data_IF_849628701160
#
_entry.id   IF_849628701160
#
_cell.length_a   1.000
_cell.length_b   1.000
_cell.length_c   1.000
_cell.angle_alpha   90.00
_cell.angle_beta   90.00
_cell.angle_gamma   90.00
#
_symmetry.space_group_name_H-M   'P 1'
#
loop_
_entity.id
_entity.type
_entity.pdbx_description
1 polymer ?
#
# COMPACT_ATOMS: atom_id res chain seq x y z
N UNK A 1 -15.34 16.74 -3.31
CA UNK A 1 -15.81 16.27 -2.80
C UNK A 1 -15.79 17.27 -1.70
N UNK A 2 -14.82 17.33 -0.65
CA UNK A 2 -14.45 18.09 0.41
C UNK A 2 -14.70 19.59 0.35
N UNK A 3 -14.82 20.07 -0.73
CA UNK A 3 -15.19 21.13 -0.96
C UNK A 3 -17.06 21.35 -0.41
N UNK A 4 -18.09 20.61 -0.02
CA UNK A 4 -19.05 20.84 0.23
C UNK A 4 -19.43 20.43 1.63
N UNK A 5 -18.62 20.48 2.53
CA UNK A 5 -18.67 20.35 3.28
C UNK A 5 -17.72 21.66 4.32
N UNK A 6 -18.60 22.62 5.14
CA UNK A 6 -18.31 23.40 5.59
C UNK A 6 -18.26 23.25 7.27
N UNK A 7 -16.95 23.72 7.73
CA UNK A 7 -17.14 23.87 8.95
C UNK A 7 -17.80 24.94 9.87
N UNK A 8 -18.36 24.13 10.85
CA UNK A 8 -19.21 24.98 11.82
C UNK A 8 -18.49 25.59 12.85
N UNK A 9 -19.25 27.21 13.27
CA UNK A 9 -18.07 27.64 14.12
C UNK A 9 -19.20 27.50 15.46
N UNK A 10 -18.44 26.88 16.52
CA UNK A 10 -18.78 26.85 18.00
C UNK A 10 -19.29 28.00 18.71
N UNK A 11 -20.72 27.82 18.61
CA UNK A 11 -21.57 29.25 19.09
C UNK A 11 -21.13 29.21 21.01
N UNK A 12 -20.42 29.93 21.47
CA UNK A 12 -20.24 30.28 22.75
C UNK A 12 -19.26 29.66 23.36
N UNK A 13 -18.08 30.06 22.94
CA UNK A 13 -16.77 29.74 23.26
C UNK A 13 -16.78 29.68 25.15
N UNK A 14 -16.17 28.38 25.57
CA UNK A 14 -15.79 28.30 26.71
C UNK A 14 -15.23 29.74 27.68
N UNK A 15 -15.35 29.74 29.12
CA UNK A 15 -14.50 31.24 29.78
C UNK A 15 -13.56 30.97 30.07
N UNK A 16 -12.98 32.19 29.54
CA UNK A 16 -11.51 32.34 29.60
C UNK A 16 -10.75 31.01 30.71
N UNK A 17 -10.85 31.12 31.65
CA UNK A 17 -10.06 30.18 32.80
C UNK A 17 -10.79 28.70 32.70
N UNK A 18 -11.35 28.66 31.50
CA UNK A 18 -11.54 27.12 31.44
C UNK A 18 -11.04 26.46 30.21
N UNK A 19 -10.56 27.66 29.04
CA UNK A 19 -9.62 27.32 27.77
C UNK A 19 -8.67 26.43 27.89
N UNK A 20 -7.96 26.82 28.86
CA UNK A 20 -6.49 25.39 29.08
C UNK A 20 -7.10 24.38 29.28
N UNK A 21 -8.03 24.17 30.37
CA UNK A 21 -8.53 22.78 30.98
C UNK A 21 -9.25 21.99 29.29
N UNK A 22 -10.10 22.73 28.71
CA UNK A 22 -11.03 22.33 27.96
C UNK A 22 -9.77 21.39 26.60
N UNK A 23 -8.48 22.77 26.43
CA UNK A 23 -7.81 22.20 25.11
C UNK A 23 -7.12 21.18 25.64
N UNK A 24 -6.32 20.76 26.92
CA UNK A 24 -5.62 19.90 27.10
C UNK A 24 -6.57 18.39 27.79
N UNK A 25 -7.83 18.66 27.84
CA UNK A 25 -9.06 17.39 27.65
C UNK A 25 -9.34 16.76 26.31
N UNK A 26 -8.98 17.99 25.49
CA UNK A 26 -9.44 17.91 24.15
C UNK A 26 -8.40 16.86 23.80
N UNK A 27 -7.05 17.26 23.31
CA UNK A 27 -5.93 16.50 22.84
C UNK A 27 -5.85 15.02 23.46
N UNK A 28 -6.15 14.77 24.79
CA UNK A 28 -6.19 13.74 26.09
C UNK A 28 -7.20 13.30 25.17
N UNK A 29 -8.16 13.84 24.92
CA UNK A 29 -9.47 12.66 24.69
C UNK A 29 -8.99 12.10 23.11
N UNK A 30 -8.54 12.97 22.41
CA UNK A 30 -8.35 12.55 21.06
C UNK A 30 -7.40 11.31 21.16
N UNK A 31 -6.22 11.57 21.58
CA UNK A 31 -5.26 10.51 21.89
C UNK A 31 -6.05 9.20 22.69
N UNK A 32 -6.73 9.06 23.49
CA UNK A 32 -7.63 7.70 23.98
C UNK A 32 -8.36 7.64 22.73
N UNK A 33 -9.64 8.42 21.88
CA UNK A 33 -10.07 8.49 20.90
C UNK A 33 -9.60 6.94 19.84
N UNK A 34 -8.25 7.38 19.51
CA UNK A 34 -7.30 7.53 18.59
C UNK A 34 -6.36 5.78 18.96
N UNK A 35 -6.25 5.62 19.84
CA UNK A 35 -5.50 4.48 20.76
C UNK A 35 -6.56 3.33 21.16
N UNK A 36 -7.15 3.38 22.02
CA UNK A 36 -8.01 2.62 22.79
C UNK A 36 -9.88 1.79 22.01
N UNK A 37 -9.97 2.71 21.02
CA UNK A 37 -11.80 2.71 19.96
C UNK A 37 -11.07 3.02 18.69
N UNK A 38 -10.34 2.27 18.29
CA UNK A 38 -9.62 1.90 16.77
C UNK A 38 -10.44 1.83 15.68
N UNK A 39 -11.56 0.97 15.92
CA UNK A 39 -12.19 0.55 14.89
C UNK A 39 -13.76 2.42 14.91
N UNK A 40 -13.70 3.26 15.99
CA UNK A 40 -14.63 4.18 15.95
C UNK A 40 -14.27 4.91 16.64
N UNK A 41 -13.22 5.93 16.86
CA UNK A 41 -12.72 6.67 17.25
C UNK A 41 -13.74 7.80 17.98
N UNK A 42 -14.63 8.42 16.53
CA UNK A 42 -15.38 9.54 16.56
C UNK A 42 -16.56 9.29 17.77
N UNK A 43 -17.09 8.35 17.40
CA UNK A 43 -18.37 7.68 18.71
C UNK A 43 -17.75 7.87 19.99
N UNK A 44 -17.22 7.29 20.13
CA UNK A 44 -16.19 7.92 21.67
C UNK A 44 -16.63 9.34 22.39
N UNK A 45 -15.88 10.56 21.14
CA UNK A 45 -16.09 11.45 21.71
C UNK A 45 -17.46 12.12 21.29
N UNK A 46 -18.56 11.34 20.56
CA UNK A 46 -19.57 11.83 20.56
C UNK A 46 -20.28 11.90 21.57
N UNK A 47 -20.26 10.20 22.55
CA UNK A 47 -21.06 10.06 24.00
C UNK A 47 -20.27 11.11 24.90
N UNK A 48 -18.98 11.34 24.77
CA UNK A 48 -18.46 12.32 25.49
C UNK A 48 -19.24 13.63 25.83
N UNK A 49 -19.25 14.05 24.46
CA UNK A 49 -19.85 15.19 24.00
C UNK A 49 -20.92 15.33 24.75
N UNK A 50 -21.87 14.45 25.32
CA UNK A 50 -23.09 14.55 25.62
C UNK A 50 -23.41 14.60 27.70
N UNK A 51 -22.06 14.80 27.94
CA UNK A 51 -22.22 14.36 29.14
C UNK A 51 -21.62 16.12 30.22
N UNK A 52 -21.35 17.07 29.13
CA UNK A 52 -21.74 17.98 29.83
C UNK A 52 -21.13 18.99 29.30
N UNK A 53 -21.57 20.32 29.31
CA UNK A 53 -20.92 21.40 28.86
C UNK A 53 -19.90 21.52 28.42
N UNK A 54 -18.52 21.29 29.25
CA UNK A 54 -17.34 21.47 29.44
C UNK A 54 -17.07 20.37 28.07
N UNK A 55 -17.44 18.81 28.28
CA UNK A 55 -16.73 17.74 27.80
C UNK A 55 -17.53 18.12 26.10
N UNK A 56 -18.85 18.78 25.93
CA UNK A 56 -19.44 19.28 24.28
C UNK A 56 -18.07 19.87 23.99
N UNK A 57 -17.56 21.03 24.03
CA UNK A 57 -16.56 21.99 23.93
C UNK A 57 -14.89 20.91 23.68
N UNK A 58 -14.78 20.27 24.67
CA UNK A 58 -13.36 19.09 24.79
C UNK A 58 -13.93 18.45 23.69
N UNK A 59 -14.88 17.78 23.49
CA UNK A 59 -14.92 16.92 22.27
C UNK A 59 -14.70 17.58 20.61
N UNK A 60 -15.32 18.71 20.76
CA UNK A 60 -14.91 19.34 19.70
C UNK A 60 -13.27 19.99 19.13
N UNK A 61 -12.98 19.79 20.18
CA UNK A 61 -11.74 20.11 20.09
C UNK A 61 -10.56 18.87 19.68
N UNK A 62 -11.58 17.34 20.10
CA UNK A 62 -11.04 16.46 20.29
C UNK A 62 -10.33 16.01 18.80
N UNK A 63 -11.99 16.53 18.21
CA UNK A 63 -11.67 16.23 16.79
C UNK A 63 -11.14 16.51 15.91
N UNK A 64 -10.79 17.89 16.08
CA UNK A 64 -9.32 18.49 15.46
C UNK A 64 -8.20 17.47 15.62
N UNK A 65 -7.90 17.48 17.10
CA UNK A 65 -7.02 16.53 16.92
C UNK A 65 -6.96 15.10 16.73
N UNK A 66 -7.69 14.54 16.39
CA UNK A 66 -7.84 13.54 15.79
C UNK A 66 -7.89 12.94 14.70
N UNK A 67 -8.40 14.36 13.80
CA UNK A 67 -7.99 14.47 11.90
C UNK A 67 -6.63 14.30 12.05
N UNK A 68 -5.47 15.07 12.91
CA UNK A 68 -4.62 14.86 12.12
C UNK A 68 -3.92 13.78 12.81
N UNK A 69 -4.44 13.09 13.69
CA UNK A 69 -3.71 11.66 13.54
C UNK A 69 -4.55 10.69 13.00
N UNK A 70 -5.66 11.01 12.68
CA UNK A 70 -6.17 9.71 11.61
C UNK A 70 -6.04 9.84 10.36
N UNK A 71 -6.30 11.12 9.99
CA UNK A 71 -6.02 11.46 8.62
C UNK A 71 -4.72 12.19 8.21
N UNK A 72 -3.95 11.87 8.31
CA UNK A 72 -2.37 12.86 8.22
C UNK A 72 -2.37 12.99 6.45
N UNK A 73 -1.51 14.20 6.39
CA UNK A 73 -1.66 14.83 4.57
C UNK A 73 -1.65 16.04 4.11
N UNK A 74 -1.91 15.98 3.05
CA UNK A 74 -1.64 17.11 2.43
C UNK A 74 -3.27 17.09 1.90
N UNK A 75 -3.87 16.14 1.80
CA UNK A 75 -5.68 16.48 1.33
C UNK A 75 -6.18 17.66 2.99
N UNK A 76 -5.84 17.25 4.14
CA UNK A 76 -6.24 17.07 5.54
C UNK A 76 -5.97 18.80 5.58
N UNK A 77 -4.52 19.09 5.66
CA UNK A 77 -3.68 20.64 5.94
C UNK A 77 -4.41 21.97 4.53
N UNK A 78 -4.38 20.91 3.09
CA UNK A 78 -4.93 21.99 2.58
C UNK A 78 -6.35 22.24 2.92
N UNK A 79 -7.27 21.73 2.79
CA UNK A 79 -8.33 21.55 3.41
C UNK A 79 -8.57 22.73 4.06
N UNK A 80 -8.07 22.32 5.65
CA UNK A 80 -7.73 22.81 6.79
C UNK A 80 -7.76 24.42 6.34
N UNK A 81 -6.31 24.64 5.48
CA UNK A 81 -6.21 26.46 4.92
C UNK A 81 -7.07 26.65 4.01
N UNK A 82 -7.25 26.37 2.88
CA UNK A 82 -8.66 26.66 2.49
C UNK A 82 -9.61 27.17 2.49
N UNK A 83 -10.44 26.48 3.14
CA UNK A 83 -11.70 26.78 4.42
C UNK A 83 -11.25 28.15 5.54
N UNK A 84 -9.79 28.30 5.75
CA UNK A 84 -9.57 29.60 6.81
C UNK A 84 -10.03 28.96 7.95
N UNK A 85 -9.80 27.59 8.65
CA UNK A 85 -10.19 26.71 9.55
C UNK A 85 -9.61 27.24 10.49
N UNK A 86 -10.31 27.80 12.02
CA UNK A 86 -9.50 28.02 12.62
C UNK A 86 -9.53 26.57 13.81
N UNK A 87 -8.72 26.14 13.59
CA UNK A 87 -8.90 24.82 14.55
C UNK A 87 -8.72 25.23 16.28
N UNK A 88 -9.04 26.18 16.74
CA UNK A 88 -8.83 26.20 18.06
C UNK A 88 -10.84 26.70 18.27
N UNK A 89 -11.50 26.78 17.77
CA UNK A 89 -13.22 27.06 17.75
C UNK A 89 -13.84 26.56 16.07
N UNK A 90 -13.20 25.80 15.22
CA UNK A 90 -14.04 25.11 14.59
C UNK A 90 -14.98 23.86 15.06
N UNK A 91 -15.50 23.04 14.38
CA UNK A 91 -16.54 22.17 14.76
C UNK A 91 -16.31 21.42 12.71
N UNK A 92 -15.10 20.52 13.57
CA UNK A 92 -14.97 19.42 12.45
C UNK A 92 -15.52 18.07 12.09
N UNK A 93 -16.58 18.23 13.40
CA UNK A 93 -17.62 16.79 13.07
C UNK A 93 -17.58 16.09 11.68
N UNK A 94 -18.37 17.01 10.81
CA UNK A 94 -18.92 16.78 9.34
C UNK A 94 -17.97 15.96 8.59
N UNK A 95 -16.81 17.16 8.71
CA UNK A 95 -15.44 16.43 8.29
C UNK A 95 -15.14 15.07 8.56
N UNK A 96 -15.05 15.31 9.69
CA UNK A 96 -14.24 13.85 10.04
C UNK A 96 -15.01 12.52 9.64
N UNK A 97 -16.49 12.59 10.04
CA UNK A 97 -17.76 11.08 9.33
C UNK A 97 -17.34 11.34 8.02
N UNK A 98 -17.16 12.25 7.22
CA UNK A 98 -17.36 12.27 5.60
C UNK A 98 -16.11 11.44 5.59
N UNK A 99 -14.76 11.66 6.23
CA UNK A 99 -13.49 11.23 5.91
C UNK A 99 -13.43 9.28 6.21
N UNK A 100 -13.94 9.63 7.57
CA UNK A 100 -14.32 8.38 8.20
C UNK A 100 -15.34 7.14 7.39
N UNK A 101 -16.55 8.17 6.88
CA UNK A 101 -17.22 7.15 5.76
C UNK A 101 -16.28 6.64 4.51
N UNK A 102 -15.51 7.63 3.96
CA UNK A 102 -14.60 7.22 2.49
C UNK A 102 -13.54 5.76 3.06
N UNK A 103 -12.74 5.95 4.21
CA UNK A 103 -12.32 4.90 4.84
C UNK A 103 -13.02 3.42 4.96
N UNK A 104 -13.82 3.83 5.81
CA UNK A 104 -14.53 2.12 6.23
C UNK A 104 -15.16 2.11 4.39
N UNK A 105 -15.47 3.30 3.47
CA UNK A 105 -16.16 2.25 2.22
C UNK A 105 -14.64 1.67 1.80
N UNK A 106 -13.91 2.40 1.37
CA UNK A 106 -12.46 1.87 0.87
C UNK A 106 -12.42 0.17 1.68
N UNK A 107 -12.31 0.41 2.82
CA UNK A 107 -12.13 -1.09 3.92
C UNK A 107 -13.47 -1.65 3.22
N UNK A 108 -14.57 -1.46 3.15
CA UNK A 108 -15.42 -2.52 3.00
C UNK A 108 -15.35 -3.28 1.39
N UNK A 109 -15.27 -2.15 0.65
CA UNK A 109 -14.57 -2.48 -0.54
C UNK A 109 -13.38 -3.97 -0.53
N UNK A 110 -12.04 -3.28 0.11
CA UNK A 110 -11.38 -4.14 -0.08
C UNK A 110 -11.57 -5.91 1.40
N UNK A 111 -12.24 -6.05 1.57
CA UNK A 111 -13.04 -6.80 2.91
C UNK A 111 -13.63 -7.75 2.04
N UNK A 112 -13.97 -7.29 1.02
CA UNK A 112 -15.32 -8.43 0.05
C UNK A 112 -14.07 -8.30 -1.39
N UNK A 113 -13.00 -8.15 -1.55
CA UNK A 113 -12.13 -8.30 -2.70
C UNK A 113 -11.72 -9.85 -2.24
N UNK A 114 -11.09 -10.56 -3.41
CA UNK A 114 -10.07 -11.75 -3.47
C UNK A 114 -8.89 -11.60 -2.79
N UNK A 115 -8.03 -10.20 -3.02
CA UNK A 115 -6.74 -10.01 -2.07
C UNK A 115 -7.57 -10.18 -0.22
N UNK A 116 -8.53 -9.92 0.40
CA UNK A 116 -8.82 -10.67 1.25
C UNK A 116 -9.14 -11.95 1.94
N UNK A 117 -9.38 -12.21 0.90
CA UNK A 117 -9.73 -13.92 1.15
C UNK A 117 -8.24 -14.36 1.24
N UNK A 118 -7.37 -14.20 0.36
CA UNK A 118 -6.26 -14.54 -0.10
C UNK A 118 -5.37 -14.38 1.43
N UNK A 119 -5.53 -12.98 1.77
CA UNK A 119 -4.30 -12.52 3.17
C UNK A 119 -5.38 -13.52 4.50
N UNK A 120 -6.56 -13.97 4.38
CA UNK A 120 -6.91 -14.34 5.63
C UNK A 120 -6.33 -15.91 5.29
N UNK A 121 -6.78 -16.33 4.43
CA UNK A 121 -5.76 -18.01 3.98
C UNK A 121 -4.10 -17.97 4.20
N UNK A 122 -3.56 -17.18 3.65
CA UNK A 122 -2.45 -17.11 4.63
C UNK A 122 -1.90 -17.13 5.95
N UNK A 123 -2.75 -16.42 5.78
CA UNK A 123 -2.54 -15.96 7.82
C UNK A 123 -2.95 -16.72 8.79
N UNK A 124 -3.81 -17.66 8.11
CA UNK A 124 -4.51 -18.90 8.86
C UNK A 124 -3.35 -20.21 8.57
N UNK A 125 -2.79 -20.45 7.55
CA UNK A 125 -1.53 -21.06 7.09
C UNK A 125 -0.43 -20.95 7.91
N UNK A 126 -0.17 -19.65 8.44
CA UNK A 126 1.07 -19.26 9.10
C UNK A 126 0.87 -19.49 10.66
N UNK A 127 0.02 -19.79 11.21
CA UNK A 127 -0.55 -20.52 12.24
C UNK A 127 -1.04 -18.92 13.26
N UNK A 128 -1.68 -18.03 12.57
CA UNK A 128 -1.64 -16.66 13.23
C UNK A 128 -3.55 -17.37 13.61
N UNK A 129 -3.55 -17.75 14.66
CA UNK A 129 -4.68 -17.49 15.44
C UNK A 129 -5.53 -16.29 16.16
N UNK A 130 -6.22 -15.82 14.99
CA UNK A 130 -6.80 -14.70 15.19
C UNK A 130 -8.14 -14.88 14.95
N UNK A 131 -9.22 -15.36 16.41
CA UNK A 131 -10.15 -15.73 16.12
C UNK A 131 -11.00 -14.45 15.25
N UNK A 132 -12.57 -15.35 14.33
CA UNK A 132 -13.26 -14.73 13.53
C UNK A 132 -13.00 -13.32 12.56
N UNK A 133 -13.47 -12.55 12.39
CA UNK A 133 -13.32 -11.69 11.40
C UNK A 133 -12.19 -10.12 11.62
N UNK A 134 -11.58 -10.75 12.28
CA UNK A 134 -10.41 -9.61 13.11
C UNK A 134 -9.07 -9.91 12.29
N UNK A 135 -9.07 -10.74 11.34
CA UNK A 135 -7.88 -10.82 10.21
C UNK A 135 -8.14 -10.26 9.23
N UNK A 136 -8.22 -8.42 9.57
CA UNK A 136 -8.06 -8.12 7.82
C UNK A 136 -6.50 -7.74 7.19
N UNK A 137 -6.93 -7.83 5.67
CA UNK A 137 -5.71 -7.69 5.02
C UNK A 137 -4.70 -6.12 5.37
N UNK A 138 -3.38 -6.51 6.08
CA UNK A 138 -2.36 -6.12 6.34
C UNK A 138 -1.37 -5.17 5.47
N UNK A 139 -1.70 -5.68 3.84
CA UNK A 139 -0.91 -5.29 3.03
C UNK A 139 -0.43 -3.79 2.87
N UNK A 140 -1.77 -2.95 3.35
CA UNK A 140 -1.33 -1.69 3.09
C UNK A 140 -1.77 -1.16 4.24
N UNK A 141 -1.19 -0.20 4.47
CA UNK A 141 -1.48 0.43 6.07
C UNK A 141 -3.16 1.79 5.60
N UNK A 142 -3.52 1.45 7.07
CA UNK A 142 -5.04 2.17 7.40
C UNK A 142 -5.12 3.23 6.59
N UNK A 143 -4.18 4.31 7.15
CA UNK A 143 -4.54 5.59 6.56
C UNK A 143 -4.43 5.92 5.26
N UNK A 144 -3.77 4.83 4.45
CA UNK A 144 -3.79 5.05 2.87
C UNK A 144 -5.52 5.09 2.29
N UNK A 145 -6.57 3.93 2.67
CA UNK A 145 -8.15 3.77 3.06
C UNK A 145 -8.69 5.24 2.73
N UNK A 146 -7.69 5.98 2.94
CA UNK A 146 -8.63 7.94 3.38
C UNK A 146 -7.87 8.51 2.11
N UNK A 147 -7.26 8.45 1.15
CA UNK A 147 -6.52 9.00 0.41
C UNK A 147 -5.87 10.65 1.23
N UNK A 148 -4.63 10.35 1.78
CA UNK A 148 -4.10 11.21 2.73
C UNK A 148 -3.64 12.22 1.71
N UNK A 149 -2.97 12.55 0.83
CA UNK A 149 -2.85 13.72 0.13
C UNK A 149 -3.10 13.41 -1.40
N UNK A 150 -3.26 12.57 -1.96
CA UNK A 150 -3.84 12.76 -3.35
C UNK A 150 -4.92 11.80 -4.01
N UNK A 151 -5.85 11.71 -5.07
CA UNK A 151 -6.61 10.57 -5.41
C UNK A 151 -5.87 9.81 -6.33
N UNK A 152 -6.51 8.30 -5.41
CA UNK A 152 -5.90 7.60 -6.42
C UNK A 152 -4.52 6.90 -5.81
N UNK A 153 -4.14 7.58 -4.44
CA UNK A 153 -3.36 7.04 -3.80
C UNK A 153 -3.41 5.13 -3.27
N UNK A 154 -4.66 5.31 -2.86
CA UNK A 154 -5.33 3.67 -2.55
C UNK A 154 -5.64 2.70 -3.64
N UNK A 155 -5.40 3.11 -4.66
CA UNK A 155 -5.61 2.67 -6.05
C UNK A 155 -4.02 1.89 -6.59
N UNK A 156 -3.05 3.19 -6.51
CA UNK A 156 -1.77 3.11 -6.78
C UNK A 156 -1.18 1.81 -5.47
N UNK A 157 -1.66 1.72 -4.34
CA UNK A 157 -1.37 0.81 -3.12
C UNK A 157 -1.66 -0.14 -3.57
N UNK A 158 -2.85 -0.42 -4.28
CA UNK A 158 -3.44 -1.52 -4.14
C UNK A 158 -2.74 -2.27 -5.63
N UNK A 159 -2.63 -1.59 -6.32
CA UNK A 159 -2.00 -2.03 -8.06
C UNK A 159 -0.38 -2.86 -7.22
N UNK A 160 0.47 -1.89 -6.46
CA UNK A 160 1.57 -2.46 -5.93
C UNK A 160 1.46 -3.66 -5.44
N UNK A 161 0.73 -3.26 -4.14
CA UNK A 161 0.45 -4.88 -3.94
C UNK A 161 0.32 -5.84 -4.59
N UNK A 162 -1.21 -5.93 -5.70
CA UNK A 162 -1.06 -7.03 -6.70
C UNK A 162 -0.04 -7.39 -7.35
N UNK A 163 0.85 -6.39 -7.80
CA UNK A 163 2.35 -6.98 -8.70
C UNK A 163 3.37 -7.28 -8.20
N UNK A 164 3.21 -7.28 -6.54
CA UNK A 164 3.95 -8.11 -5.96
C UNK A 164 3.56 -9.55 -5.39
N UNK A 165 2.36 -9.51 -5.47
CA UNK A 165 1.88 -10.72 -5.05
C UNK A 165 2.13 -11.53 -5.97
N UNK A 166 1.27 -11.17 -7.35
CA UNK A 166 1.97 -11.93 -8.80
C UNK A 166 3.26 -12.69 -8.43
N UNK A 167 4.44 -11.63 -8.80
CA UNK A 167 5.62 -11.56 -8.89
C UNK A 167 6.04 -12.39 -7.79
N UNK A 168 6.23 -12.94 -6.21
CA UNK A 168 5.83 -13.93 -5.94
C UNK A 168 5.61 -15.07 -6.20
N UNK A 169 3.91 -15.05 -6.73
CA UNK A 169 3.73 -16.67 -6.62
C UNK A 169 3.93 -16.55 -7.76
N UNK A 170 4.55 -16.71 -9.50
CA UNK A 170 4.51 -16.94 -10.28
C UNK A 170 6.13 -17.13 -10.66
N UNK A 171 7.34 -16.50 -9.56
CA UNK A 171 8.63 -16.98 -9.11
C UNK A 171 8.74 -18.24 -8.55
N UNK A 172 8.19 -18.53 -7.79
CA UNK A 172 8.10 -20.15 -6.90
C UNK A 172 7.19 -20.67 -6.47
N UNK A 173 6.42 -21.05 -8.02
CA UNK A 173 5.85 -21.97 -8.57
C UNK A 173 4.64 -22.24 -7.25
N UNK A 174 3.90 -20.87 -6.77
CA UNK A 174 2.67 -21.35 -5.89
C UNK A 174 3.17 -21.69 -4.79
N UNK A 175 4.55 -22.68 -4.36
CA UNK A 175 4.83 -23.08 -2.87
C UNK A 175 5.55 -22.52 -1.97
N UNK A 176 5.30 -20.97 -1.54
CA UNK A 176 6.19 -20.10 -0.80
C UNK A 176 5.89 -19.77 0.88
N UNK A 177 6.52 -20.80 1.16
CA UNK A 177 6.26 -21.24 2.67
C UNK A 177 5.88 -19.52 3.27
N UNK A 178 7.29 -18.36 2.75
CA UNK A 178 7.52 -17.00 3.40
C UNK A 178 6.36 -16.07 2.81
N UNK A 179 5.51 -16.30 2.21
CA UNK A 179 4.45 -15.52 1.31
C UNK A 179 4.01 -14.34 2.03
N UNK A 180 3.67 -14.86 3.34
CA UNK A 180 2.83 -13.84 3.52
C UNK A 180 3.47 -12.82 4.51
N UNK A 181 5.09 -13.28 5.02
CA UNK A 181 5.84 -12.49 6.04
C UNK A 181 6.45 -11.53 4.84
N UNK A 182 7.04 -12.37 3.58
CA UNK A 182 7.57 -11.15 2.30
C UNK A 182 6.54 -10.07 1.73
N UNK A 183 5.18 -10.57 2.05
CA UNK A 183 4.06 -9.04 1.75
C UNK A 183 3.88 -8.52 3.05
N UNK A 184 4.24 -9.06 4.28
CA UNK A 184 4.33 -8.48 5.24
C UNK A 184 5.42 -7.25 5.45
N UNK A 185 6.73 -8.09 4.66
CA UNK A 185 7.68 -6.62 4.60
C UNK A 185 7.10 -5.83 3.72
N UNK A 186 6.70 -6.19 2.97
CA UNK A 186 6.70 -5.22 1.84
C UNK A 186 5.38 -4.09 1.53
N UNK A 187 4.82 -4.52 2.77
CA UNK A 187 3.19 -3.39 3.26
C UNK A 187 3.44 -2.10 2.63
N UNK A 188 2.74 -1.40 2.29
CA UNK A 188 2.43 -0.22 1.89
C UNK A 188 2.23 0.47 2.55
N UNK A 189 3.45 1.31 2.88
CA UNK A 189 3.39 2.57 4.25
C UNK A 189 2.37 3.50 3.51
N UNK A 190 3.56 4.40 2.71
CA UNK A 190 3.41 5.80 1.98
C UNK A 190 3.25 5.61 0.44
N UNK A 191 2.61 6.29 -0.14
CA UNK A 191 2.29 6.31 -1.59
C UNK A 191 2.25 7.94 -1.58
N UNK A 192 3.06 8.46 -3.07
CA UNK A 192 3.00 9.59 -3.10
C UNK A 192 3.30 9.99 -4.61
N UNK A 193 2.95 11.02 -5.26
CA UNK A 193 3.68 11.40 -6.36
C UNK A 193 5.25 11.58 -6.69
N UNK A 194 6.20 11.03 -7.73
CA UNK A 194 7.45 10.81 -7.62
C UNK A 194 8.34 11.94 -7.24
N UNK A 195 7.35 12.93 -7.70
CA UNK A 195 7.93 14.49 -7.35
C UNK A 195 8.80 14.98 -8.86
N UNK A 196 9.13 13.63 -9.98
CA UNK A 196 9.24 13.60 -11.56
C UNK A 196 7.76 14.23 -11.46
N UNK A 197 8.13 15.09 -12.64
CA UNK A 197 6.75 15.66 -13.68
C UNK A 197 6.39 14.64 -14.74
N UNK A 198 6.65 12.91 -14.58
CA UNK A 198 5.59 12.61 -15.03
C UNK A 198 4.26 12.61 -14.11
N UNK A 199 2.98 12.20 -14.44
CA UNK A 199 2.02 12.15 -13.77
C UNK A 199 1.58 10.36 -13.53
N UNK A 200 2.46 9.54 -14.03
CA UNK A 200 1.95 7.80 -14.11
C UNK A 200 3.44 7.78 -13.08
N UNK A 201 4.57 8.16 -12.65
CA UNK A 201 5.46 7.71 -11.66
C UNK A 201 5.10 7.99 -10.16
N UNK A 202 4.69 6.91 -9.36
CA UNK A 202 4.66 7.26 -8.14
C UNK A 202 5.57 6.70 -6.90
N UNK A 203 5.98 6.97 -6.01
CA UNK A 203 6.72 6.55 -4.92
C UNK A 203 5.99 6.36 -3.82
N UNK A 204 6.47 4.95 -3.84
CA UNK A 204 5.92 3.94 -2.97
C UNK A 204 7.35 3.58 -1.60
N UNK A 205 6.55 4.05 -0.49
CA UNK A 205 7.81 3.50 0.95
C UNK A 205 7.14 2.32 1.10
N UNK A 206 7.82 1.15 1.82
CA UNK A 206 6.98 0.23 2.21
C UNK A 206 7.94 0.12 3.60
N UNK A 207 7.19 -0.82 4.14
CA UNK A 207 7.45 -1.12 5.57
C UNK A 207 8.87 -1.54 6.17
N UNK A 208 9.83 -1.57 5.19
CA UNK A 208 11.46 -2.16 5.49
C UNK A 208 11.78 -0.50 5.68
N UNK A 209 10.93 0.72 5.03
CA UNK A 209 11.64 2.02 5.08
C UNK A 209 12.48 2.22 3.37
N UNK A 210 12.24 1.23 2.92
CA UNK A 210 12.79 1.20 1.29
C UNK A 210 11.53 2.12 0.37
N UNK A 211 11.71 3.25 -0.09
CA UNK A 211 11.16 3.93 -0.98
C UNK A 211 11.47 3.05 -2.74
N UNK A 212 10.42 3.16 -3.19
CA UNK A 212 10.48 2.57 -4.97
C UNK A 212 9.74 3.19 -5.50
N UNK A 213 10.06 3.61 -7.06
CA UNK A 213 9.21 4.29 -7.73
C UNK A 213 8.96 3.00 -9.09
N UNK A 214 7.40 3.41 -9.11
CA UNK A 214 6.85 2.50 -9.79
C UNK A 214 5.64 3.49 -10.70
N UNK A 215 4.88 2.05 -12.18
CA UNK A 215 4.03 3.07 -12.61
C UNK A 215 2.63 2.97 -12.07
N UNK A 216 2.06 3.80 -11.96
CA UNK A 216 0.71 4.00 -11.38
C UNK A 216 0.03 3.13 -11.74
N UNK A 217 -0.21 2.86 -13.32
CA UNK A 217 -1.09 2.23 -14.01
C UNK A 217 -0.88 0.80 -13.58
N UNK A 218 0.35 -0.03 -13.40
CA UNK A 218 -0.08 -0.99 -13.60
C UNK A 218 0.70 -1.82 -11.96
N UNK A 219 1.44 -0.73 -10.93
CA UNK A 219 2.08 -0.88 -10.18
C UNK A 219 3.54 -1.52 -10.12
N UNK A 220 3.80 -1.31 -11.67
CA UNK A 220 5.57 -1.93 -11.93
C UNK A 220 6.70 -1.27 -11.29
N UNK A 221 7.79 -2.03 -11.14
CA UNK A 221 8.79 -1.48 -10.14
C UNK A 221 9.77 -0.83 -11.32
N UNK A 222 9.81 0.58 -11.19
CA UNK A 222 10.86 1.19 -12.19
C UNK A 222 12.55 1.41 -11.53
N UNK A 223 12.32 1.59 -10.56
CA UNK A 223 13.46 2.05 -9.84
C UNK A 223 13.52 1.67 -7.97
N UNK A 224 14.40 1.48 -7.51
CA UNK A 224 15.14 1.48 -6.12
C UNK A 224 15.17 3.03 -5.96
N UNK A 225 14.92 3.19 -5.14
CA UNK A 225 15.36 4.75 -4.27
C UNK A 225 17.37 4.20 -3.89
N UNK A 226 18.05 4.99 -4.25
CA UNK A 226 19.23 4.84 -3.78
C UNK A 226 19.00 5.27 -2.15
N UNK A 227 19.60 3.94 -1.34
CA UNK A 227 19.17 4.57 0.41
C UNK A 227 20.63 5.33 0.05
N UNK A 228 19.96 6.81 0.69
CA UNK A 228 20.91 8.01 1.59
C UNK A 228 22.30 6.91 2.09
N UNK A 229 23.32 6.75 1.49
CA UNK A 229 24.53 6.46 2.34
C UNK A 229 24.35 6.89 3.83
N UNK A 230 23.69 6.58 4.81
CA UNK A 230 23.95 7.15 6.10
C UNK A 230 25.55 7.11 6.14
N UNK A 231 26.00 8.47 6.04
CA UNK A 231 27.49 8.64 6.37
C UNK A 231 27.57 8.96 7.34
N UNK A 232 28.02 7.30 8.21
CA UNK A 232 28.02 7.14 9.08
C UNK A 232 29.47 8.22 9.56
N UNK A 233 28.72 9.50 10.16
CA UNK A 233 29.57 10.30 10.53
C UNK A 233 30.16 9.85 12.23
N UNK A 234 31.55 9.15 12.16
CA UNK A 234 31.96 8.44 13.74
C UNK A 234 32.82 9.90 14.77
N UNK A 235 31.49 10.83 15.11
CA UNK A 235 31.54 11.48 16.17
C UNK A 235 32.00 10.56 17.39
N UNK A 236 33.35 10.77 17.34
CA UNK A 236 34.07 9.87 18.90
C UNK A 236 34.00 10.98 19.53
N UNK A 237 32.96 11.42 20.34
CA UNK A 237 33.17 12.33 21.12
C UNK A 237 33.21 11.99 23.03
N UNK A 238 34.28 11.56 23.08
CA UNK A 238 34.61 11.12 24.54
C UNK A 238 34.06 11.96 25.70
N UNK A 239 32.84 11.61 26.86
CA UNK A 239 32.72 11.83 27.92
C UNK A 239 32.65 11.39 28.86
N UNK A 240 33.17 11.04 29.88
CA UNK A 240 33.75 10.53 31.09
C UNK A 240 32.45 10.28 31.61
N UNK A 241 32.30 9.54 32.24
CA UNK A 241 32.00 9.13 33.92
C UNK A 241 31.01 10.05 34.88
N UNK A 242 30.11 9.88 35.25
CA UNK A 242 29.45 9.40 36.43
C UNK A 242 27.95 9.05 36.61
N UNK A 243 27.92 8.13 37.02
CA UNK A 243 26.44 7.66 37.94
C UNK A 243 26.10 7.94 38.90
N UNK A 244 25.45 8.11 39.72
CA UNK A 244 24.57 6.96 40.58
C UNK A 244 23.30 6.80 40.19
N UNK A 245 22.74 5.10 40.22
CA UNK A 245 21.95 4.73 40.51
C UNK A 245 20.67 5.39 41.44
N UNK A 246 19.62 4.22 41.05
CA UNK A 246 18.15 3.47 41.86
C UNK A 246 17.06 3.58 41.08
N UNK A 247 16.48 2.47 40.59
CA UNK A 247 16.39 1.25 41.29
C UNK A 247 15.36 -0.09 40.34
N UNK A 248 15.56 -1.32 40.52
CA UNK A 248 14.74 -2.59 40.49
C UNK A 248 14.23 -2.69 38.82
N UNK A 249 13.22 -3.60 38.64
CA UNK A 249 13.96 -5.02 38.70
C UNK A 249 13.31 -5.51 37.50
N UNK A 250 14.64 -6.71 36.85
CA UNK A 250 14.62 -8.14 36.29
C UNK A 250 13.09 -8.47 36.17
N UNK A 251 12.99 -9.43 34.57
CA UNK A 251 12.85 -10.33 34.89
C UNK A 251 12.64 -10.88 33.21
N UNK A 252 13.97 -10.91 32.70
CA UNK A 252 14.47 -11.85 31.04
C UNK A 252 14.46 -13.57 31.18
N UNK A 253 13.97 -14.47 30.96
CA UNK A 253 14.06 -15.85 30.82
C UNK A 253 15.62 -15.93 30.28
N UNK A 254 16.58 -16.90 30.49
CA UNK A 254 17.58 -17.54 29.64
C UNK A 254 17.63 -18.35 29.01
N UNK A 255 18.31 -18.28 27.82
CA UNK A 255 18.85 -19.27 27.08
C UNK A 255 20.10 -19.23 26.98
N UNK A 256 21.08 -19.96 27.24
CA UNK A 256 22.70 -20.25 27.34
C UNK A 256 23.00 -20.25 25.67
N UNK A 257 23.65 -19.73 25.76
CA UNK A 257 24.74 -20.31 24.31
C UNK A 257 25.68 -21.95 24.70
N UNK A 258 25.66 -22.13 23.24
CA UNK A 258 27.53 -22.87 23.69
C UNK A 258 28.31 -22.67 22.38
N UNK A 259 29.23 -21.68 22.46
CA UNK A 259 30.10 -21.55 21.28
C UNK A 259 30.88 -22.75 20.65
N UNK A 260 31.78 -22.48 19.83
CA UNK A 260 32.92 -23.02 19.49
C UNK A 260 33.17 -22.72 18.35
N UNK A 261 34.62 -21.61 18.34
CA UNK A 261 35.31 -20.85 17.20
C UNK A 261 36.72 -21.94 17.14
N UNK A 262 37.24 -22.03 15.95
CA UNK A 262 38.25 -21.62 16.00
C UNK A 262 39.14 -20.82 15.07
N UNK A 263 40.30 -19.71 15.63
CA UNK A 263 41.24 -19.49 15.32
C UNK A 263 42.09 -19.59 14.18
N UNK A 264 42.43 -18.06 13.74
CA UNK A 264 43.27 -18.22 12.83
C UNK A 264 44.33 -16.39 13.31
N UNK A 265 45.45 -16.67 13.25
CA UNK A 265 46.41 -15.38 13.52
C UNK A 265 47.07 -14.90 11.69
N UNK A 266 47.32 -13.81 12.32
CA UNK A 266 48.20 -12.62 11.52
C UNK A 266 48.33 -11.37 11.76
N UNK A 267 49.51 -11.40 12.32
CA UNK A 267 50.11 -10.11 12.65
C UNK A 267 50.65 -9.12 11.76
N UNK A 268 50.70 -7.36 12.00
CA UNK A 268 51.14 -6.30 12.24
C UNK A 268 52.18 -6.01 11.08
N UNK A 269 51.35 -4.32 11.08
CA UNK A 269 52.93 -3.25 10.45
C UNK A 269 51.87 -2.14 11.17
N UNK A 270 52.75 -1.25 12.22
CA UNK A 270 52.82 0.32 11.85
C UNK A 270 53.22 0.77 10.74
N UNK A 271 52.88 2.03 10.62
CA UNK A 271 53.71 3.02 10.44
C UNK A 271 53.13 4.39 10.90
N UNK A 272 53.79 5.73 11.41
CA UNK A 272 53.32 6.84 11.88
C UNK A 272 54.10 7.81 10.78
N UNK A 273 53.27 8.75 10.18
CA UNK A 273 54.05 9.74 9.71
C UNK A 273 52.99 10.96 9.27
N UNK A 274 53.14 12.12 11.12
CA UNK A 274 53.58 13.24 11.07
C UNK A 274 52.18 14.46 9.75
N UNK A 275 50.88 15.16 10.55
CA UNK A 275 51.17 16.36 10.37
C UNK A 275 51.40 17.55 8.96
N UNK A 276 50.58 18.19 8.48
CA UNK A 276 50.19 19.44 8.36
C UNK A 276 48.97 19.93 7.74
N UNK A 277 47.85 21.20 7.45
CA UNK A 277 46.28 21.24 7.58
C UNK A 277 46.10 20.95 6.39
N UNK A 278 44.63 21.09 6.27
CA UNK A 278 44.28 21.23 4.65
C UNK A 278 44.29 22.63 4.39
N UNK A 279 44.16 22.43 2.88
CA UNK A 279 44.15 24.03 1.95
C UNK A 279 43.12 24.40 1.86
N UNK A 280 41.82 25.98 1.31
CA UNK A 280 41.01 26.30 1.82
C UNK A 280 39.94 26.00 0.27
N UNK A 281 38.90 25.35 0.21
CA UNK A 281 37.80 25.51 -0.75
C UNK A 281 37.79 26.42 -1.60
N UNK A 282 37.75 25.72 -3.03
CA UNK A 282 37.18 26.44 -4.13
C UNK A 282 35.80 26.40 -4.13
N UNK A 283 35.33 27.50 -3.84
CA UNK A 283 33.56 27.30 -4.23
C UNK A 283 33.36 26.98 -5.30
N UNK A 284 32.81 26.40 -5.67
CA UNK A 284 31.96 25.87 -6.93
C UNK A 284 30.72 26.37 -7.26
N UNK A 285 30.63 27.55 -8.12
CA UNK A 285 29.40 28.25 -8.58
C UNK A 285 28.44 27.09 -9.25
N UNK A 286 27.29 26.72 -8.68
CA UNK A 286 26.56 25.81 -9.50
C UNK A 286 25.62 26.20 -10.21
N UNK A 287 25.87 26.31 -11.32
CA UNK A 287 25.03 27.02 -12.65
C UNK A 287 24.17 25.98 -12.92
N UNK A 288 22.97 26.11 -12.67
CA UNK A 288 21.52 25.93 -12.91
C UNK A 288 21.44 25.93 -14.83
N UNK A 289 21.70 25.06 -15.19
CA UNK A 289 21.66 24.81 -16.57
C UNK A 289 21.13 23.23 -16.84
N UNK A 290 19.51 23.88 -16.50
CA UNK A 290 18.14 23.08 -16.63
C UNK A 290 17.75 23.45 -18.56
N UNK A 291 18.51 22.00 -18.94
CA UNK A 291 18.06 22.11 -20.38
C UNK A 291 16.27 21.54 -20.20
N UNK A 292 15.61 22.33 -20.47
CA UNK A 292 13.96 21.75 -20.45
C UNK A 292 13.34 21.04 -21.75
N UNK A 293 13.56 19.56 -21.82
CA UNK A 293 13.45 18.80 -22.16
C UNK A 293 12.24 18.29 -21.41
N UNK A 294 10.54 18.90 -22.61
CA UNK A 294 9.64 17.90 -21.83
C UNK A 294 9.80 16.28 -21.64
N UNK A 295 9.44 15.98 -20.24
CA UNK A 295 9.06 14.03 -20.71
C UNK A 295 8.21 13.94 -21.01
N UNK A 296 8.41 12.71 -21.63
CA UNK A 296 7.19 11.69 -22.14
C UNK A 296 6.23 11.59 -20.84
N UNK A 297 4.67 11.88 -21.05
CA UNK A 297 4.02 10.87 -20.46
C UNK A 297 3.69 9.33 -20.82
N UNK A 298 4.02 8.32 -20.37
CA UNK A 298 4.66 7.10 -20.67
C UNK A 298 3.42 6.90 -22.31
N UNK A 299 3.75 7.50 -23.07
CA UNK A 299 2.89 7.22 -24.45
C UNK A 299 3.23 5.58 -24.93
N UNK A 300 1.64 4.92 -24.61
CA UNK A 300 1.70 3.90 -25.55
C UNK A 300 1.80 3.73 -27.12
N UNK A 301 3.24 3.37 -27.81
CA UNK A 301 3.56 2.96 -29.22
C UNK A 301 2.41 3.44 -29.83
N UNK A 302 2.19 4.12 -31.06
CA UNK A 302 0.84 4.64 -31.86
C UNK A 302 1.23 2.67 -32.53
N UNK A 303 -0.58 2.41 -32.39
CA UNK A 303 -0.54 0.74 -33.30
C UNK A 303 -0.62 0.01 -32.63
N UNK A 304 -0.37 -0.03 -30.91
CA UNK A 304 -0.66 -1.18 -30.19
C UNK A 304 -1.54 -1.66 -29.56
N UNK A 305 -2.72 -0.64 -29.46
CA UNK A 305 -4.04 -0.97 -29.50
C UNK A 305 -4.89 -0.41 -30.52
N UNK A 306 -5.75 -1.61 -30.83
CA UNK A 306 -6.20 -1.69 -32.34
C UNK A 306 -7.57 -0.78 -32.20
N UNK A 307 -7.71 0.74 -33.41
CA UNK A 307 -8.66 1.24 -33.41
C UNK A 307 -10.01 0.83 -33.12
N UNK A 308 -10.25 -0.98 -33.22
CA UNK A 308 -11.31 -1.13 -32.95
C UNK A 308 -11.39 -1.44 -31.19
N UNK A 309 -11.30 -0.96 -30.12
CA UNK A 309 -10.54 -0.95 -28.74
C UNK A 309 -11.32 0.61 -28.79
N UNK A 310 -12.36 1.14 -28.63
CA UNK A 310 -12.91 2.18 -28.07
C UNK A 310 -13.71 2.38 -27.15
N UNK A 311 -13.80 1.77 -26.29
CA UNK A 311 -14.53 1.75 -25.17
C UNK A 311 -13.18 2.26 -24.09
N UNK A 312 -13.40 3.13 -23.00
CA UNK A 312 -12.65 3.84 -22.30
C UNK A 312 -11.76 2.68 -21.16
N UNK A 313 -12.83 1.98 -20.71
CA UNK A 313 -12.89 0.78 -19.97
C UNK A 313 -11.57 -0.31 -20.80
N UNK A 314 -11.89 -0.82 -21.41
CA UNK A 314 -11.08 -1.75 -22.31
C UNK A 314 -9.85 -1.05 -23.12
N UNK A 315 -9.92 -0.05 -22.98
CA UNK A 315 -8.62 0.69 -23.38
C UNK A 315 -7.51 0.70 -21.98
N UNK A 316 -8.45 1.30 -21.11
CA UNK A 316 -7.31 1.06 -19.72
C UNK A 316 -6.78 0.14 -19.62
N UNK A 317 -7.23 -1.17 -19.80
CA UNK A 317 -6.97 -2.37 -19.34
C UNK A 317 -6.21 -3.08 -20.96
N UNK A 318 -6.32 -2.62 -21.78
CA UNK A 318 -5.51 -3.24 -22.86
C UNK A 318 -3.68 -1.80 -22.62
N UNK A 319 -3.81 -0.99 -22.41
CA UNK A 319 -2.66 -0.47 -21.78
C UNK A 319 -2.13 -0.85 -20.31
N UNK A 320 -2.79 -1.39 -19.43
CA UNK A 320 -1.94 -1.94 -18.39
C UNK A 320 -1.74 -3.41 -18.56
N UNK A 321 -2.43 -3.52 -19.70
CA UNK A 321 -1.73 -5.47 -20.51
C UNK A 321 -0.28 -5.11 -21.17
N UNK A 322 -0.33 -4.09 -22.23
CA UNK A 322 0.69 -3.51 -22.65
C UNK A 322 2.19 -3.65 -21.61
N UNK A 323 1.54 -2.61 -20.80
CA UNK A 323 2.24 -1.68 -20.04
C UNK A 323 3.28 -2.88 -18.96
N UNK A 324 2.50 -3.84 -18.42
CA UNK A 324 2.85 -5.15 -17.48
C UNK A 324 3.53 -5.78 -18.56
N UNK A 325 3.89 -5.60 -19.91
CA UNK A 325 4.87 -7.16 -20.47
C UNK A 325 5.53 -6.39 -21.24
N UNK A 326 5.71 -5.32 -21.01
CA UNK A 326 7.01 -4.73 -21.61
C UNK A 326 8.39 -5.00 -20.39
N UNK A 327 9.76 -4.98 -20.66
CA UNK A 327 10.78 -5.06 -20.27
C UNK A 327 10.90 -3.95 -19.44
N UNK A 328 11.31 -4.12 -18.10
CA UNK A 328 11.36 -3.37 -16.91
C UNK A 328 12.62 -2.97 -17.01
N UNK A 329 13.84 -3.14 -17.99
CA UNK A 329 15.17 -2.25 -18.43
C UNK A 329 14.24 -1.27 -19.57
N UNK A 330 13.49 -1.33 -20.46
CA UNK A 330 12.98 -0.69 -21.33
C UNK A 330 12.35 0.58 -21.14
N UNK A 331 11.43 0.02 -19.64
CA UNK A 331 11.12 1.28 -18.57
C UNK A 331 11.81 2.36 -18.10
N UNK A 332 12.91 2.04 -17.65
CA UNK A 332 13.31 2.77 -17.21
C UNK A 332 14.69 3.69 -17.61
N UNK A 333 15.13 2.97 -18.92
CA UNK A 333 16.20 3.78 -19.43
C UNK A 333 15.75 4.60 -21.09
N UNK A 334 14.65 4.94 -21.47
CA UNK A 334 13.81 6.33 -22.00
C UNK A 334 12.57 6.26 -21.86
N UNK A 335 11.82 6.92 -21.23
CA UNK A 335 10.17 6.99 -21.29
C UNK A 335 9.55 7.14 -22.73
N UNK A 336 10.30 7.20 -23.82
CA UNK A 336 9.50 6.95 -25.22
C UNK A 336 9.72 5.56 -25.30
N UNK A 337 9.06 4.64 -24.62
CA UNK A 337 9.02 3.41 -24.63
C UNK A 337 8.61 2.95 -26.32
N UNK A 338 9.92 1.87 -26.88
CA UNK A 338 9.85 1.48 -27.98
C UNK A 338 9.62 -0.08 -27.68
N UNK A 339 8.45 -0.24 -28.05
CA UNK A 339 7.22 -1.89 -28.06
C UNK A 339 8.50 -2.63 -29.29
N UNK A 340 8.41 -3.78 -29.14
CA UNK A 340 8.31 -4.94 -30.11
C UNK A 340 7.46 -4.19 -30.58
N UNK A 341 7.43 -4.11 -32.16
CA UNK A 341 6.60 -3.62 -33.09
C UNK A 341 5.67 -4.97 -33.11
N UNK A 342 5.18 -5.78 -32.30
CA UNK A 342 4.35 -7.10 -32.94
C UNK A 342 3.29 -7.20 -31.93
N UNK A 343 3.29 -6.64 -31.06
CA UNK A 343 2.43 -6.90 -29.76
C UNK A 343 0.76 -6.02 -30.25
N UNK A 344 0.13 -6.22 -30.89
CA UNK A 344 -1.09 -5.65 -31.19
C UNK A 344 -2.16 -6.24 -29.89
N UNK A 345 -2.90 -5.11 -29.47
CA UNK A 345 -4.51 -5.70 -28.72
C UNK A 345 -5.53 -5.35 -29.82
N UNK A 346 -6.33 -6.78 -30.29
CA UNK A 346 -7.59 -6.34 -30.90
C UNK A 346 -8.67 -6.32 -30.17
N UNK A 347 -8.83 -6.82 -28.96
CA UNK A 347 -10.02 -6.62 -28.46
C UNK A 347 -9.53 -6.54 -26.45
N UNK A 348 -10.50 -6.20 -26.21
CA UNK A 348 -10.16 -6.39 -24.70
C UNK A 348 -11.64 -6.30 -24.11
N UNK A 349 -11.75 -7.10 -22.85
CA UNK A 349 -12.90 -7.32 -22.28
C UNK A 349 -12.73 -7.18 -20.59
N UNK A 350 -13.85 -6.42 -19.69
CA UNK A 350 -13.50 -6.46 -18.77
C UNK A 350 -14.25 -6.98 -17.92
N UNK A 351 -14.23 -7.80 -16.50
CA UNK A 351 -15.25 -8.07 -15.56
C UNK A 351 -17.07 -7.72 -15.94
N UNK A 352 -17.68 -8.92 -15.72
CA UNK A 352 -18.99 -8.58 -16.14
C UNK A 352 -19.39 -8.61 -17.40
N UNK A 353 -18.14 -8.82 -18.34
CA UNK A 353 -18.92 -9.17 -19.64
C UNK A 353 -18.02 -10.46 -20.45
N UNK A 354 -18.93 -10.76 -21.71
CA UNK A 354 -18.38 -12.33 -22.09
C UNK A 354 -17.14 -11.86 -23.14
N UNK A 355 -16.61 -12.62 -22.84
CA UNK A 355 -15.12 -12.76 -23.29
C UNK A 355 -15.53 -13.17 -24.85
N UNK A 356 -16.41 -14.69 -24.80
CA UNK A 356 -16.42 -15.55 -25.80
C UNK A 356 -18.25 -15.27 -26.40
N UNK A 357 -18.38 -14.76 -27.68
CA UNK A 357 -19.70 -15.06 -27.58
C UNK A 357 -20.76 -16.37 -27.61
N UNK A 358 -19.67 -17.84 -28.17
CA UNK A 358 -20.54 -19.12 -27.47
C UNK A 358 -20.46 -19.27 -26.17
N UNK A 359 -19.98 -18.30 -25.22
CA UNK A 359 -19.99 -18.60 -23.70
C UNK A 359 -21.67 -17.86 -23.29
N UNK A 360 -22.34 -18.51 -22.46
CA UNK A 360 -23.30 -18.05 -21.80
C UNK A 360 -23.01 -17.33 -20.53
N UNK A 361 -21.66 -17.65 -19.91
CA UNK A 361 -20.94 -17.12 -18.75
C UNK A 361 -19.92 -15.88 -18.90
N UNK A 362 -20.05 -14.52 -17.62
CA UNK A 362 -19.53 -13.54 -18.27
C UNK A 362 -18.21 -13.68 -17.30
N UNK A 363 -17.08 -12.81 -17.32
CA UNK A 363 -15.89 -12.62 -16.56
C UNK A 363 -15.96 -12.43 -15.28
N UNK A 364 -15.62 -13.03 -14.65
CA UNK A 364 -15.70 -12.80 -12.80
C UNK A 364 -15.17 -11.70 -12.43
N UNK A 365 -15.37 -10.58 -11.13
CA UNK A 365 -14.96 -9.60 -10.72
C UNK A 365 -13.62 -9.06 -10.88
N UNK A 366 -12.26 -8.76 -11.23
CA UNK A 366 -11.25 -8.68 -11.35
C UNK A 366 -10.15 -9.23 -12.31
N UNK A 367 -10.91 -9.78 -13.23
CA UNK A 367 -10.62 -10.98 -14.61
C UNK A 367 -10.54 -9.95 -15.82
N UNK A 368 -9.88 -9.45 -16.26
CA UNK A 368 -10.03 -9.37 -17.91
C UNK A 368 -9.44 -10.11 -19.00
N UNK A 369 -10.23 -9.70 -20.21
CA UNK A 369 -9.36 -11.00 -21.07
C UNK A 369 -8.97 -9.87 -22.25
N UNK A 370 -7.60 -10.37 -22.55
CA UNK A 370 -7.19 -9.14 -23.67
C UNK A 370 -7.08 -10.55 -25.19
N UNK A 371 -7.53 -9.47 -25.89
CA UNK A 371 -7.23 -10.59 -27.76
C UNK A 371 -6.00 -9.62 -28.04
N UNK A 372 -4.60 -10.51 -28.16
CA UNK A 372 -3.78 -9.95 -29.09
C UNK A 372 -3.93 -11.06 -30.06
N UNK A 373 -2.63 -10.87 -31.03
CA UNK A 373 -2.58 -11.38 -32.45
C UNK A 373 -2.70 -12.94 -32.04
N UNK A 374 -3.60 -13.37 -33.02
CA UNK A 374 -4.07 -14.64 -32.56
C UNK A 374 -3.72 -15.85 -31.15
N UNK A 375 -3.90 -14.75 -30.36
CA UNK A 375 -3.97 -15.40 -28.96
C UNK A 375 -4.46 -14.29 -27.91
N UNK A 376 -5.56 -15.42 -27.18
CA UNK A 376 -5.94 -14.45 -25.88
C UNK A 376 -5.42 -14.70 -24.63
N UNK A 377 -5.53 -13.74 -23.61
CA UNK A 377 -4.84 -13.57 -22.35
C UNK A 377 -6.17 -13.12 -21.17
N UNK A 378 -6.00 -14.22 -20.19
CA UNK A 378 -7.01 -14.06 -19.43
C UNK A 378 -5.95 -13.08 -18.07
N UNK A 379 -6.02 -12.01 -17.89
CA UNK A 379 -5.60 -10.64 -17.18
C UNK A 379 -5.69 -10.58 -15.87
N UNK A 380 -5.28 -10.03 -15.23
CA UNK A 380 -5.58 -9.45 -13.64
C UNK A 380 -6.21 -7.71 -14.06
N UNK A 381 -7.39 -7.33 -14.00
CA UNK A 381 -8.10 -6.32 -14.64
C UNK A 381 -7.08 -4.77 -13.55
N UNK A 382 -6.79 -5.23 -12.31
CA UNK A 382 -6.79 -3.69 -12.15
C UNK A 382 -5.22 -3.59 -12.17
N UNK A 383 -4.16 -4.59 -13.05
CA UNK A 383 -2.77 -4.13 -12.78
C UNK A 383 -2.47 -4.81 -14.37
N UNK A 384 -3.16 -5.90 -15.50
CA UNK A 384 -2.51 -6.13 -16.85
C UNK A 384 -1.67 -7.68 -16.75
N UNK A 385 -1.63 -7.89 -15.27
CA UNK A 385 -0.80 -9.25 -15.29
C UNK A 385 -1.55 -10.22 -15.83
N UNK A 386 -0.82 -10.99 -17.05
CA UNK A 386 -1.15 -12.55 -16.87
C UNK A 386 -1.25 -13.33 -16.35
N UNK A 387 -2.75 -13.89 -16.15
CA UNK A 387 -2.92 -15.38 -14.91
C UNK A 387 -2.61 -16.78 -16.10
N UNK A 388 -3.44 -16.46 -17.34
CA UNK A 388 -3.27 -17.51 -18.15
C UNK A 388 -3.85 -17.30 -19.84
N UNK A 389 -3.32 -18.03 -20.13
CA UNK A 389 -3.87 -18.07 -21.86
C UNK A 389 -5.38 -18.65 -21.65
N UNK A 390 -5.76 -18.23 -23.02
CA UNK A 390 -7.21 -19.17 -23.56
C UNK A 390 -7.23 -20.36 -23.96
N UNK A 391 -5.97 -20.73 -24.67
CA UNK A 391 -5.80 -22.31 -24.92
C UNK A 391 -5.58 -23.07 -23.72
N UNK A 392 -5.45 -22.51 -22.65
CA UNK A 392 -4.66 -23.87 -21.14
C UNK A 392 -5.97 -23.02 -20.57
N UNK A 393 -6.29 -22.33 -19.90
CA UNK A 393 -7.82 -21.61 -19.12
C UNK A 393 -6.54 -21.23 -18.05
N UNK A 394 -7.26 -20.79 -16.77
CA UNK A 394 -7.37 -20.43 -15.72
C UNK A 394 -6.62 -21.37 -14.80
N UNK A 395 -5.31 -21.64 -15.18
CA UNK A 395 -4.49 -22.87 -14.04
C UNK A 395 -5.32 -22.62 -12.96
N UNK A 396 -5.34 -23.90 -12.15
CA UNK A 396 -5.92 -24.09 -10.94
C UNK A 396 -5.30 -23.34 -9.54
N UNK A 397 -4.09 -22.47 -9.08
CA UNK A 397 -3.26 -21.45 -8.20
C UNK A 397 -4.17 -20.44 -8.40
N UNK A 398 -4.37 -19.60 -9.85
CA UNK A 398 -5.12 -18.51 -10.17
C UNK A 398 -6.30 -18.73 -9.75
N UNK A 399 -6.84 -19.49 -10.66
CA UNK A 399 -8.28 -20.42 -9.90
C UNK A 399 -9.06 -20.18 -9.15
N UNK A 400 -8.34 -21.22 -8.07
CA UNK A 400 -8.52 -21.07 -6.40
C UNK A 400 -8.50 -19.95 -6.02
N UNK A 401 -7.38 -19.01 -6.38
CA UNK A 401 -6.82 -17.59 -5.48
C UNK A 401 -8.42 -16.77 -6.16
N UNK A 402 -8.87 -16.51 -6.94
CA UNK A 402 -9.51 -15.43 -7.53
C UNK A 402 -10.91 -15.71 -7.38
N UNK A 403 -10.90 -17.54 -6.81
CA UNK A 403 -12.33 -17.82 -6.92
C UNK A 403 -13.27 -18.08 -8.12
N UNK A 404 -12.42 -18.73 -9.54
CA UNK A 404 -13.04 -18.85 -10.40
C UNK A 404 -12.78 -19.65 -11.29
N UNK A 405 -13.46 -20.09 -12.34
CA UNK A 405 -13.35 -21.56 -13.14
C UNK A 405 -12.18 -20.86 -14.33
N UNK A 406 -11.70 -22.39 -14.45
CA UNK A 406 -10.57 -22.07 -15.90
C UNK A 406 -11.10 -20.87 -17.24
N UNK A 407 -12.08 -20.74 -17.35
CA UNK A 407 -12.88 -20.18 -18.10
C UNK A 407 -13.11 -18.66 -17.97
N UNK A 408 -12.44 -18.54 -16.53
CA UNK A 408 -12.61 -17.13 -15.85
C UNK A 408 -13.68 -16.67 -15.26
N UNK A 409 -14.89 -18.04 -15.18
CA UNK A 409 -16.10 -17.33 -14.51
C UNK A 409 -15.90 -17.69 -13.34
N UNK A 410 -17.13 -16.64 -12.12
CA UNK A 410 -16.84 -16.78 -11.20
C UNK A 410 -17.56 -17.93 -10.29
N UNK A 411 -16.58 -18.89 -9.51
CA UNK A 411 -17.82 -19.43 -8.48
C UNK A 411 -18.99 -19.22 -7.77
N UNK A 412 -19.85 -20.36 -7.91
CA UNK A 412 -21.07 -19.77 -6.90
C UNK A 412 -20.80 -20.00 -5.57
N UNK A 413 -21.45 -19.55 -4.53
CA UNK A 413 -21.38 -19.23 -3.01
C UNK A 413 -21.00 -20.86 -2.77
N UNK A 414 -21.86 -21.53 -3.10
CA UNK A 414 -21.21 -23.25 -2.75
C UNK A 414 -19.88 -23.57 -3.01
N UNK A 415 -19.62 -23.46 -4.47
CA UNK A 415 -18.23 -23.72 -4.57
C UNK A 415 -17.44 -22.94 -3.95
N UNK A 416 -17.81 -21.69 -3.72
CA UNK A 416 -16.68 -20.97 -2.86
C UNK A 416 -16.76 -21.43 -1.28
N UNK A 417 -17.38 -21.88 -0.61
CA UNK A 417 -17.99 -22.60 0.47
C UNK A 417 -16.60 -23.81 0.41
N UNK A 418 -17.12 -24.40 -0.84
CA UNK A 418 -15.85 -26.08 -0.83
C UNK A 418 -14.79 -25.69 -0.70
N UNK A 419 -14.47 -24.67 -1.51
CA UNK A 419 -12.82 -24.14 -1.92
C UNK A 419 -12.48 -23.47 -0.58
N UNK A 420 -13.01 -22.79 0.23
CA UNK A 420 -12.75 -22.43 1.62
C UNK A 420 -12.32 -23.83 2.16
N UNK A 421 -13.26 -24.91 1.90
CA UNK A 421 -13.03 -25.91 2.91
C UNK A 421 -11.48 -26.73 2.65
N UNK A 422 -12.02 -26.87 1.60
CA UNK A 422 -10.58 -27.82 0.85
C UNK A 422 -9.02 -27.03 1.28
N UNK A 423 -9.07 -25.57 1.28
CA UNK A 423 -8.14 -24.41 1.68
C UNK A 423 -8.01 -24.44 3.50
N UNK A 424 -8.21 -24.76 4.24
CA UNK A 424 -8.66 -25.43 5.59
C UNK A 424 -8.12 -27.07 5.89
N UNK A 425 -8.86 -27.62 4.85
CA UNK A 425 -8.28 -29.19 4.85
C UNK A 425 -6.83 -29.17 4.43
N UNK A 426 -6.37 -28.44 3.62
CA UNK A 426 -4.82 -28.41 2.95
C UNK A 426 -3.87 -28.15 4.04
N UNK A 427 -4.31 -27.00 5.17
CA UNK A 427 -3.94 -26.31 6.12
C UNK A 427 -3.58 -26.89 7.51
N UNK A 428 -4.64 -28.28 7.53
CA UNK A 428 -4.08 -28.94 8.96
C UNK A 428 -3.26 -30.07 8.77
N UNK A 429 -2.87 -30.01 7.35
CA UNK A 429 -1.92 -31.94 6.68
C UNK A 429 -2.64 -32.51 6.61
N UNK A 430 -4.13 -32.90 7.05
CA UNK A 430 -4.83 -33.83 6.32
C UNK A 430 -4.83 -34.08 4.95
N UNK A 431 -4.75 -32.71 4.17
CA UNK A 431 -4.81 -32.59 2.82
C UNK A 431 -4.25 -33.72 1.81
N UNK A 432 -2.89 -33.80 2.69
CA UNK A 432 -1.89 -35.15 1.77
C UNK A 432 -2.84 -36.40 1.09
N UNK A 433 -3.85 -36.65 1.72
CA UNK A 433 -4.49 -37.83 0.70
C UNK A 433 -5.87 -37.80 -0.08
N UNK A 434 -6.12 -36.23 -0.36
CA UNK A 434 -6.92 -35.92 -0.99
C UNK A 434 -7.22 -35.65 -2.49
N UNK A 435 -5.29 -34.86 -2.93
CA UNK A 435 -4.91 -34.52 -4.43
C UNK A 435 -5.14 -35.60 -5.39
N UNK A 436 -5.36 -36.92 -5.24
CA UNK A 436 -5.09 -38.00 -6.11
C UNK A 436 -6.80 -38.16 -7.05
N UNK A 437 -7.85 -37.67 -6.32
CA UNK A 437 -9.13 -37.43 -6.73
C UNK A 437 -9.90 -36.07 -7.52
N UNK A 438 -9.20 -35.30 -7.78
CA UNK A 438 -10.33 -34.49 -8.61
C UNK A 438 -9.28 -33.91 -10.06
#
# INVERSE_FOLDING_TARGET
MDDDVTPLIIRNPPRISLRRKVEKLGETLALVAFNAFGDSPGKFLMVFSALSQTCRYASTLAFTHLITLEFPGARTTSWLEVKDVDTEVADLRAWYWHRASEREYNIGKLRRSWMNRVWKFLARNDGCHAEGDLLFFEGISGHLFAEPDTQGQLDVAIRFWIRRFHSLISQNGGGYPRLLADLKMGKVHQVGPSGERTRSIWEVEIGTGESLFLVGKTGEVVRVAAQPQRTLSSSVADVGTQSPTVGFAKHALKCMEMANTPVHDGSASDDLGLLLPPPPLPTCTMRKNCLHHPLPQFAIPEGSIHRSVTSPHHWALAERWILSNMDTDEISRDFTLGLNPGVIVESARCSGEKWNSSMKSVLAPGIGFVQAFETGWFVLEETGQNIAQEDYGIQGLWATILGVREDGTALCDTELDELELMFRLWSSGTGKKLSTTL
#
